data_IF_439681638394
#
_entry.id   IF_439681638394
#
_cell.length_a   1.000
_cell.length_b   1.000
_cell.length_c   1.000
_cell.angle_alpha   90.00
_cell.angle_beta   90.00
_cell.angle_gamma   90.00
#
_symmetry.space_group_name_H-M   'P 1'
#
loop_
_entity.id
_entity.type
_entity.pdbx_description
1 polymer ?
#
# COMPACT_ATOMS: atom_id res chain seq x y z
N UNK A 1 -6.54 17.21 1.34
CA UNK A 1 -5.61 17.63 0.31
C UNK A 1 -4.40 17.09 0.83
N UNK A 2 -3.63 16.89 0.10
CA UNK A 2 -1.83 16.20 -0.08
C UNK A 2 -1.34 17.91 -0.53
N UNK A 3 -0.47 18.30 -0.05
CA UNK A 3 0.27 20.04 -0.66
C UNK A 3 1.77 19.17 -0.35
N UNK A 4 2.21 19.23 -1.80
CA UNK A 4 3.79 18.97 -1.69
C UNK A 4 5.14 20.59 -2.32
N UNK A 5 6.05 20.89 -1.28
CA UNK A 5 6.89 21.70 -1.37
C UNK A 5 8.12 21.07 -3.01
N UNK A 6 7.94 21.88 -4.24
CA UNK A 6 8.69 21.98 -5.29
C UNK A 6 10.08 21.61 -4.93
N UNK A 7 10.55 22.74 -4.11
CA UNK A 7 11.92 22.76 -3.79
C UNK A 7 12.56 21.78 -2.82
N UNK A 8 11.30 21.12 -1.78
CA UNK A 8 11.44 20.08 -1.19
C UNK A 8 11.60 18.74 -1.94
N UNK A 9 11.08 18.37 -2.87
CA UNK A 9 11.03 16.98 -3.83
C UNK A 9 12.02 17.08 -4.75
N UNK A 10 12.66 18.67 -5.31
CA UNK A 10 14.12 18.19 -6.29
C UNK A 10 15.20 18.32 -4.95
N UNK A 11 14.96 19.20 -4.04
CA UNK A 11 16.25 18.47 -3.22
C UNK A 11 16.43 17.40 -2.75
N UNK A 12 15.29 16.93 -2.41
CA UNK A 12 14.83 14.92 -1.86
C UNK A 12 15.04 14.17 -3.41
N UNK A 13 15.28 14.85 -4.28
CA UNK A 13 15.05 13.89 -5.58
C UNK A 13 13.98 12.91 -5.51
N UNK A 14 12.15 13.47 -5.49
CA UNK A 14 11.29 12.77 -4.91
C UNK A 14 10.03 12.97 -5.95
N UNK A 15 10.99 13.58 -7.21
CA UNK A 15 10.08 14.33 -8.28
C UNK A 15 9.47 13.01 -9.10
N UNK A 16 10.42 12.01 -9.00
CA UNK A 16 9.78 10.65 -10.45
C UNK A 16 8.77 10.14 -9.35
N UNK A 17 9.09 10.40 -7.97
CA UNK A 17 7.96 9.02 -7.07
C UNK A 17 6.85 9.71 -6.87
N UNK A 18 6.80 11.46 -6.98
CA UNK A 18 5.26 12.04 -7.02
C UNK A 18 4.70 11.87 -8.16
N UNK A 19 5.28 11.96 -9.10
CA UNK A 19 4.93 12.01 -10.41
C UNK A 19 3.77 10.65 -10.67
N UNK A 20 5.17 9.64 -9.98
CA UNK A 20 4.53 7.52 -10.23
C UNK A 20 3.00 7.98 -9.26
N UNK A 21 3.27 8.74 -8.27
CA UNK A 21 2.08 8.33 -7.37
C UNK A 21 0.91 9.37 -7.71
N UNK A 22 1.17 10.45 -8.31
CA UNK A 22 -0.08 11.07 -9.23
C UNK A 22 -0.51 10.19 -10.07
N UNK A 23 -0.29 9.36 -11.18
CA UNK A 23 -0.34 8.43 -12.07
C UNK A 23 -1.41 7.18 -11.66
N UNK A 24 -0.54 7.20 -10.61
CA UNK A 24 -1.84 5.46 -9.71
C UNK A 24 -2.81 6.38 -9.55
N UNK A 25 -2.80 7.42 -9.00
CA UNK A 25 -4.03 7.88 -8.16
C UNK A 25 -4.98 8.30 -8.88
N UNK A 26 -4.48 8.44 -10.88
CA UNK A 26 -5.59 9.16 -11.42
C UNK A 26 -6.19 7.89 -12.59
N UNK A 27 -4.99 6.80 -12.31
CA UNK A 27 -5.76 5.64 -12.99
C UNK A 27 -6.63 4.58 -12.48
N UNK A 28 -6.51 4.51 -11.23
CA UNK A 28 -7.10 3.68 -10.47
C UNK A 28 -7.96 4.23 -9.94
N UNK A 29 -9.50 2.71 -10.09
CA UNK A 29 -10.63 2.82 -9.85
C UNK A 29 -11.36 1.86 -9.15
N UNK A 30 -10.83 1.86 -7.66
CA UNK A 30 -10.92 0.89 -6.89
C UNK A 30 -12.00 1.10 -5.67
N UNK A 31 -12.70 0.57 -4.74
CA UNK A 31 -13.71 0.56 -3.59
C UNK A 31 -12.47 1.03 -2.45
N UNK A 32 -11.41 0.12 -2.62
CA UNK A 32 -10.22 0.10 -1.07
C UNK A 32 -8.84 1.23 -1.79
N UNK A 33 -9.26 1.85 -2.77
CA UNK A 33 -7.91 3.04 -3.13
C UNK A 33 -8.35 4.05 -2.88
N UNK A 34 -7.18 4.77 -2.15
CA UNK A 34 -7.91 6.39 -2.35
C UNK A 34 -7.59 7.51 -3.62
N UNK A 35 -9.11 7.63 -3.87
CA UNK A 35 -9.54 8.34 -5.46
C UNK A 35 -8.95 9.46 -4.67
N UNK A 36 -8.12 10.29 -6.02
CA UNK A 36 -7.97 11.65 -6.17
C UNK A 36 -9.04 12.13 -7.46
N UNK A 37 -9.51 13.19 -7.27
CA UNK A 37 -10.10 13.76 -7.91
C UNK A 37 -9.82 14.79 -8.35
N UNK A 38 -8.62 15.61 -8.05
CA UNK A 38 -7.99 16.98 -8.40
C UNK A 38 -6.78 16.81 -8.42
N UNK A 39 -5.50 17.13 -9.30
CA UNK A 39 -4.29 18.04 -9.14
C UNK A 39 -3.70 19.40 -9.95
N UNK A 40 -3.20 20.02 -9.37
CA UNK A 40 -3.19 21.62 -9.84
C UNK A 40 -1.86 21.69 -9.04
N UNK A 41 -1.33 22.53 -9.30
CA UNK A 41 -0.01 23.50 -8.92
C UNK A 41 -0.18 24.62 -8.94
N UNK A 42 0.64 25.47 -7.93
CA UNK A 42 1.08 26.80 -8.14
C UNK A 42 2.48 27.12 -7.90
N UNK A 43 3.38 28.24 -8.04
CA UNK A 43 4.55 28.56 -8.22
C UNK A 43 5.48 27.59 -7.78
N UNK A 44 4.83 27.36 -6.04
CA UNK A 44 6.24 26.52 -5.31
C UNK A 44 5.49 25.50 -4.79
N UNK A 45 4.19 25.01 -5.45
CA UNK A 45 3.52 23.93 -4.38
C UNK A 45 2.42 22.79 -5.78
N UNK A 46 2.80 21.64 -5.51
CA UNK A 46 2.22 20.82 -5.87
C UNK A 46 0.69 20.59 -5.30
N UNK A 47 -0.28 20.18 -6.07
CA UNK A 47 -1.76 19.87 -4.48
C UNK A 47 -2.29 18.77 -5.46
N UNK A 48 -2.51 17.99 -4.14
CA UNK A 48 -3.71 16.28 -4.65
C UNK A 48 -4.86 17.05 -3.59
N UNK A 49 -5.75 16.92 -4.49
CA UNK A 49 -7.60 16.77 -3.91
C UNK A 49 -8.10 15.13 -4.04
N UNK A 50 -7.78 14.64 -2.86
CA UNK A 50 -8.01 13.51 -2.89
C UNK A 50 -9.63 13.12 -2.14
N UNK A 51 -10.08 12.01 -1.97
CA UNK A 51 -10.80 11.91 -0.83
C UNK A 51 -10.33 11.87 0.44
N UNK A 52 -11.45 12.04 1.30
CA UNK A 52 -11.17 12.16 2.94
C UNK A 52 -11.59 11.24 3.37
N UNK A 53 -10.50 10.78 4.21
CA UNK A 53 -10.94 9.69 5.27
C UNK A 53 -11.08 9.78 6.94
N UNK A 54 -12.61 9.83 7.34
CA UNK A 54 -12.84 10.07 8.88
C UNK A 54 -12.21 9.29 9.97
N UNK A 55 -11.79 8.29 9.59
CA UNK A 55 -11.32 7.05 10.56
C UNK A 55 -10.17 7.34 10.47
N UNK A 56 -9.76 8.23 9.96
CA UNK A 56 -7.76 8.13 10.41
C UNK A 56 -7.20 6.68 9.99
N UNK A 57 -5.89 6.48 10.57
CA UNK A 57 -5.00 5.69 10.09
C UNK A 57 -5.45 4.53 10.25
N UNK A 58 -5.41 3.21 9.61
CA UNK A 58 -5.64 1.74 10.31
C UNK A 58 -4.52 1.43 11.77
N UNK A 59 -3.42 1.97 11.91
CA UNK A 59 -2.55 1.90 13.15
C UNK A 59 -3.78 1.79 14.55
N UNK A 60 -3.72 2.77 14.21
CA UNK A 60 -4.62 3.79 15.21
C UNK A 60 -5.82 2.85 15.59
N UNK A 61 -6.12 2.39 14.87
CA UNK A 61 -7.62 1.46 15.23
C UNK A 61 -6.92 -0.07 15.48
N UNK A 62 -5.80 -0.37 15.00
CA UNK A 62 -5.31 -1.32 15.93
C UNK A 62 -5.56 -1.27 17.06
N UNK A 63 -4.11 -0.30 17.42
CA UNK A 63 -4.25 0.27 18.91
C UNK A 63 -5.05 0.53 19.76
N UNK A 64 -6.14 0.96 19.58
CA UNK A 64 -7.63 1.26 19.93
C UNK A 64 -8.05 -0.23 20.40
N UNK A 65 -7.65 -0.97 20.08
CA UNK A 65 -8.41 -2.85 20.17
C UNK A 65 -7.83 -3.10 21.24
N UNK A 66 -8.88 -3.93 22.39
CA UNK A 66 -8.17 -4.57 23.15
C UNK A 66 -6.63 -5.53 22.69
N UNK A 67 -6.05 -5.24 24.11
CA UNK A 67 -4.40 -6.04 23.72
C UNK A 67 -3.99 -5.32 22.30
N UNK A 68 -3.99 -4.50 21.99
CA UNK A 68 -3.64 -4.27 20.42
C UNK A 68 -3.73 -4.80 19.33
N UNK A 69 -4.49 -5.88 19.47
CA UNK A 69 -5.01 -6.47 18.20
C UNK A 69 -6.41 -6.94 17.98
N UNK A 70 -6.41 -7.23 16.74
CA UNK A 70 -7.95 -7.87 16.16
C UNK A 70 -8.21 -9.07 16.42
N UNK A 71 -9.22 -9.50 16.36
CA UNK A 71 -9.94 -11.01 16.41
C UNK A 71 -9.64 -11.39 15.03
N UNK A 72 -9.81 -12.82 15.30
CA UNK A 72 -9.59 -13.57 13.66
C UNK A 72 -10.40 -12.92 12.60
N UNK A 73 -11.61 -12.93 13.01
CA UNK A 73 -12.74 -12.74 12.35
C UNK A 73 -12.50 -11.43 11.96
N UNK A 74 -12.01 -10.16 12.53
CA UNK A 74 -12.04 -8.85 12.43
C UNK A 74 -10.61 -8.75 11.04
N UNK A 75 -9.55 -9.34 11.76
CA UNK A 75 -8.41 -9.48 10.62
C UNK A 75 -8.63 -10.32 9.18
N UNK A 76 -9.58 -11.53 9.16
CA UNK A 76 -9.79 -11.72 7.83
C UNK A 76 -10.65 -10.62 7.24
N UNK A 77 -11.82 -10.07 7.43
CA UNK A 77 -12.13 -8.83 6.94
C UNK A 77 -11.44 -8.03 6.24
N UNK A 78 -10.83 -7.48 7.09
CA UNK A 78 -9.87 -6.44 6.35
C UNK A 78 -8.71 -6.65 5.88
N UNK A 79 -8.11 -7.94 6.08
CA UNK A 79 -6.87 -8.50 4.85
C UNK A 79 -7.13 -9.12 3.78
N UNK A 80 -8.89 -9.24 3.58
CA UNK A 80 -9.09 -9.36 2.44
C UNK A 80 -9.68 -8.46 1.70
N UNK A 81 -10.14 -7.29 2.11
CA UNK A 81 -10.67 -5.98 1.86
C UNK A 81 -8.36 -5.39 0.96
N UNK A 82 -7.63 -5.95 1.47
CA UNK A 82 -6.58 -5.46 1.44
C UNK A 82 -5.34 -6.35 0.23
N UNK A 83 -5.89 -7.62 0.64
CA UNK A 83 -5.85 -8.79 -0.92
C UNK A 83 -6.32 -7.71 -1.97
N UNK A 84 -7.52 -7.75 -2.28
CA UNK A 84 -8.48 -6.88 -2.97
C UNK A 84 -7.56 -5.97 -4.11
N UNK A 85 -7.50 -5.22 -2.81
CA UNK A 85 -6.54 -3.91 -3.15
C UNK A 85 -4.97 -4.20 -4.29
N UNK A 86 -4.74 -4.94 -3.46
CA UNK A 86 -2.76 -5.19 -3.85
C UNK A 86 -2.68 -6.07 -5.35
N UNK A 87 -3.90 -6.85 -5.34
CA UNK A 87 -4.32 -7.56 -6.55
C UNK A 87 -4.65 -7.06 -7.54
N UNK A 88 -6.02 -5.91 -7.61
CA UNK A 88 -6.49 -4.58 -8.55
C UNK A 88 -5.15 -3.58 -8.99
N UNK A 89 -4.21 -3.48 -8.27
CA UNK A 89 -2.61 -2.54 -8.22
C UNK A 89 -1.95 -3.42 -9.17
N UNK A 90 -2.10 -4.97 -8.73
CA UNK A 90 -0.75 -5.90 -9.20
C UNK A 90 -1.56 -6.02 -11.28
N UNK A 91 -2.61 -6.27 -11.20
CA UNK A 91 -3.56 -6.01 -12.61
C UNK A 91 -3.13 -4.90 -13.73
N UNK A 92 -3.13 -3.44 -12.58
CA UNK A 92 -3.21 -2.24 -13.66
C UNK A 92 -1.35 -2.24 -13.67
N UNK A 93 -0.41 -2.91 -13.19
CA UNK A 93 0.93 -2.53 -13.69
C UNK A 93 1.52 -2.06 -12.73
N UNK A 94 1.40 -2.21 -11.31
CA UNK A 94 1.48 -1.52 -10.21
C UNK A 94 1.65 -2.31 -9.08
N UNK A 95 3.05 -2.26 -8.47
CA UNK A 95 3.79 -3.00 -7.35
C UNK A 95 3.36 -1.82 -5.88
N UNK A 96 3.08 -1.82 -4.79
CA UNK A 96 2.60 -1.13 -4.34
C UNK A 96 3.78 -0.71 -3.29
N UNK A 97 4.74 -1.74 -2.51
CA UNK A 97 6.07 -1.75 -1.79
C UNK A 97 6.20 -1.20 -0.47
N UNK A 98 4.69 -0.27 -0.03
CA UNK A 98 4.62 -0.30 1.31
C UNK A 98 3.61 -0.24 2.01
N UNK A 99 3.42 -1.76 2.10
CA UNK A 99 1.59 -1.89 2.74
C UNK A 99 2.50 -2.15 3.96
N UNK A 100 1.76 -1.22 4.77
CA UNK A 100 1.99 -1.42 6.44
C UNK A 100 0.55 -0.04 7.12
N UNK A 101 0.41 -0.87 8.58
CA UNK A 101 -0.97 -0.20 8.67
C UNK A 101 -1.25 1.60 8.65
N UNK A 102 0.07 2.32 8.61
CA UNK A 102 0.02 3.61 8.61
C UNK A 102 -0.47 4.13 7.17
N UNK A 103 -0.23 3.36 6.27
CA UNK A 103 -0.57 3.10 4.43
C UNK A 103 -2.12 2.66 4.18
N UNK A 104 -2.59 2.40 5.42
CA UNK A 104 -4.26 2.37 5.58
C UNK A 104 -4.85 3.23 5.85
N UNK A 105 -6.02 3.75 5.06
CA UNK A 105 -6.79 4.44 6.17
C UNK A 105 -7.89 3.32 6.49
N UNK A 106 -8.81 4.13 7.28
CA UNK A 106 -10.05 3.60 7.77
C UNK A 106 -11.78 4.87 6.95
N UNK A 107 -12.16 3.99 6.16
CA UNK A 107 -13.21 4.78 5.73
C UNK A 107 -14.57 5.06 6.88
N UNK A 108 -15.35 6.24 6.56
CA UNK A 108 -16.55 6.56 7.84
C UNK A 108 -17.38 5.07 8.01
N UNK A 109 -17.61 4.54 7.10
CA UNK A 109 -18.39 3.11 6.76
C UNK A 109 -17.93 1.98 7.16
N UNK A 110 -16.01 1.95 7.53
CA UNK A 110 -15.50 1.12 7.75
C UNK A 110 -14.62 0.28 7.42
N UNK A 111 -15.15 0.28 6.34
CA UNK A 111 -13.75 -0.32 5.29
C UNK A 111 -12.44 0.63 4.88
N UNK A 112 -11.50 -0.15 4.83
CA UNK A 112 -10.10 0.36 4.45
C UNK A 112 -10.09 1.01 2.84
N UNK A 113 -8.86 1.89 2.81
CA UNK A 113 -8.56 2.65 1.51
C UNK A 113 -6.88 2.82 1.89
N UNK A 114 -6.41 1.92 0.95
CA UNK A 114 -4.78 2.42 0.60
C UNK A 114 -4.75 3.46 0.10
N UNK A 115 -3.56 4.08 0.61
CA UNK A 115 -2.98 5.66 0.24
C UNK A 115 -1.37 5.50 0.47
N UNK A 116 -0.74 7.03 -0.09
CA UNK A 116 0.62 6.86 -0.19
C UNK A 116 1.63 5.76 -1.24
N UNK A 117 0.98 6.33 -2.34
CA UNK A 117 1.81 5.45 -3.74
C UNK A 117 3.60 5.97 -3.72
N UNK A 118 3.95 6.74 -3.04
CA UNK A 118 5.33 7.30 -3.25
C UNK A 118 6.37 6.52 -3.50
N UNK A 119 6.73 4.90 -2.98
CA UNK A 119 7.08 3.90 -3.37
C UNK A 119 6.82 3.11 -4.10
N UNK A 120 5.81 2.96 -4.29
CA UNK A 120 5.05 2.20 -5.53
C UNK A 120 5.72 2.23 -7.13
N UNK A 121 5.55 0.97 -7.63
CA UNK A 121 6.42 1.22 -9.47
C UNK A 121 5.77 0.58 -10.22
N UNK A 122 6.17 1.36 -11.23
CA UNK A 122 4.67 0.75 -12.03
C UNK A 122 6.14 -0.37 -13.33
N UNK A 123 4.91 -1.43 -13.85
CA UNK A 123 5.56 -2.16 -14.38
C UNK A 123 4.48 -2.42 -15.40
N UNK A 124 4.68 -3.70 -16.19
CA UNK A 124 3.76 -4.18 -16.90
C UNK A 124 2.39 -4.65 -16.38
N UNK A 125 1.46 -4.58 -16.85
CA UNK A 125 0.52 -5.05 -16.19
C UNK A 125 0.12 -6.62 -16.37
N UNK A 126 0.02 -6.86 -14.76
CA UNK A 126 0.01 -8.33 -14.69
C UNK A 126 -1.04 -9.27 -15.59
N UNK A 127 -0.92 -10.04 -16.14
CA UNK A 127 -1.53 -11.04 -16.92
C UNK A 127 -2.14 -11.80 -15.41
N UNK A 128 -3.59 -12.53 -15.42
CA UNK A 128 -4.23 -12.85 -14.53
C UNK A 128 -3.73 -14.82 -14.71
N UNK A 129 -3.14 -15.31 -13.64
CA UNK A 129 -3.15 -16.50 -14.35
C UNK A 129 -4.00 -17.50 -12.97
N UNK A 130 -4.85 -18.42 -13.20
CA UNK A 130 -5.11 -19.67 -12.19
C UNK A 130 -3.68 -20.45 -12.22
N UNK A 131 -3.50 -20.13 -10.32
CA UNK A 131 -2.63 -20.55 -9.36
C UNK A 131 -2.52 -22.65 -9.76
N UNK A 132 -1.89 -23.06 -10.53
CA UNK A 132 -2.07 -24.29 -11.47
C UNK A 132 -2.60 -25.38 -9.80
N UNK A 133 -1.10 -25.04 -9.34
CA UNK A 133 -1.86 -25.74 -7.73
C UNK A 133 -3.01 -25.56 -6.69
N UNK A 134 -3.86 -24.36 -6.85
CA UNK A 134 -4.96 -23.87 -6.25
C UNK A 134 -6.01 -23.41 -7.50
N UNK A 135 -7.10 -24.60 -7.52
CA UNK A 135 -7.89 -24.26 -8.29
C UNK A 135 -9.36 -23.30 -8.14
N UNK A 136 -9.11 -22.35 -9.08
CA UNK A 136 -10.29 -21.38 -8.49
C UNK A 136 -9.39 -20.19 -8.12
N UNK A 137 -7.75 -20.15 -7.36
CA UNK A 137 -7.26 -19.01 -7.21
C UNK A 137 -6.58 -18.50 -8.44
N UNK A 138 -7.11 -16.98 -8.32
CA UNK A 138 -6.31 -15.88 -10.02
C UNK A 138 -5.27 -15.35 -9.26
N UNK A 139 -4.40 -15.00 -9.85
CA UNK A 139 -3.53 -14.00 -9.37
C UNK A 139 -2.61 -13.37 -10.73
N UNK A 140 -2.72 -12.13 -10.32
CA UNK A 140 -1.95 -11.28 -11.26
C UNK A 140 -0.38 -10.97 -10.91
N UNK A 141 0.57 -11.48 -11.21
CA UNK A 141 1.83 -10.83 -11.38
C UNK A 141 2.49 -10.39 -12.27
N UNK A 142 2.71 -8.84 -12.10
CA UNK A 142 3.72 -8.54 -12.58
C UNK A 142 4.57 -8.71 -13.36
N UNK A 143 5.36 -8.65 -14.57
CA UNK A 143 6.47 -9.37 -14.66
C UNK A 143 7.48 -7.79 -14.15
N UNK A 144 8.14 -7.81 -12.85
CA UNK A 144 9.37 -6.80 -12.56
C UNK A 144 10.45 -7.41 -11.95
N UNK A 145 11.92 -6.93 -12.41
CA UNK A 145 12.53 -7.10 -11.64
C UNK A 145 13.02 -5.99 -11.27
N UNK A 146 13.29 -5.62 -10.38
CA UNK A 146 14.06 -4.35 -9.79
C UNK A 146 14.92 -4.17 -8.42
N UNK A 147 16.10 -3.22 -8.35
CA UNK A 147 17.20 -3.82 -7.07
C UNK A 147 17.08 -2.74 -5.85
N UNK A 148 15.61 -1.13 -6.41
CA UNK A 148 15.56 -0.65 -5.29
C UNK A 148 15.64 -0.70 -3.87
N UNK A 149 16.42 -0.72 -2.80
CA UNK A 149 15.91 -0.71 -1.31
C UNK A 149 14.85 0.34 -1.50
N UNK A 150 13.85 -0.16 -0.94
CA UNK A 150 12.73 0.77 -0.41
C UNK A 150 11.63 -0.25 0.23
N UNK A 151 11.16 0.31 1.35
CA UNK A 151 10.25 0.10 2.06
C UNK A 151 10.38 0.54 3.14
N UNK A 152 9.07 0.28 4.22
CA UNK A 152 9.89 0.24 5.79
C UNK A 152 10.63 -0.87 6.55
N UNK A 153 10.89 -0.71 7.11
CA UNK A 153 12.24 -1.40 7.69
C UNK A 153 11.66 -2.69 8.06
N UNK A 154 10.63 -2.77 9.27
CA UNK A 154 9.98 -3.83 9.79
C UNK A 154 9.35 -4.62 9.05
N UNK A 155 8.70 -4.17 7.43
CA UNK A 155 7.67 -4.85 6.31
C UNK A 155 8.81 -5.06 5.00
N UNK A 156 10.01 -4.86 5.19
CA UNK A 156 10.72 -5.50 3.98
C UNK A 156 11.00 -7.16 4.26
N UNK A 157 10.79 -6.67 2.30
CA UNK A 157 11.14 -8.43 2.46
C UNK A 157 12.78 -9.03 2.27
N UNK A 158 12.86 -10.24 2.10
CA UNK A 158 14.55 -10.76 2.37
C UNK A 158 15.29 -10.73 1.20
N UNK A 159 14.61 -10.62 0.62
CA UNK A 159 15.08 -10.56 -1.00
C UNK A 159 15.00 -9.17 -1.20
N UNK A 160 14.79 -8.09 -0.85
CA UNK A 160 15.14 -6.74 -0.60
C UNK A 160 16.25 -6.36 0.12
N UNK A 161 16.18 -6.34 1.50
CA UNK A 161 17.73 -6.65 2.61
C UNK A 161 18.60 -7.32 1.13
N UNK A 162 18.42 -8.53 1.30
CA UNK A 162 19.48 -8.88 0.53
C UNK A 162 20.17 -8.13 -0.96
N UNK A 163 19.35 -7.30 -1.19
CA UNK A 163 19.65 -6.80 -2.79
C UNK A 163 19.82 -7.90 -3.72
N UNK A 164 19.06 -8.85 -4.20
CA UNK A 164 18.95 -9.69 -5.16
C UNK A 164 18.24 -9.48 -6.35
N UNK A 165 17.55 -8.59 -6.03
CA UNK A 165 16.48 -8.13 -6.88
C UNK A 165 15.22 -8.81 -6.39
N UNK A 166 14.05 -8.11 -6.86
CA UNK A 166 12.59 -8.36 -6.53
C UNK A 166 11.52 -7.63 -7.15
N UNK A 167 10.88 -8.64 -7.03
CA UNK A 167 9.38 -8.35 -7.77
C UNK A 167 7.97 -8.34 -7.25
N UNK A 168 6.97 -8.73 -7.77
CA UNK A 168 5.32 -7.97 -7.03
C UNK A 168 5.21 -9.13 -5.42
N UNK A 169 6.18 -9.60 -5.35
CA UNK A 169 6.02 -10.78 -4.07
C UNK A 169 6.30 -10.22 -2.98
N UNK A 170 6.53 -9.01 -2.99
CA UNK A 170 7.40 -7.99 -1.71
C UNK A 170 6.02 -7.65 -1.19
N UNK A 171 5.13 -7.56 -1.73
CA UNK A 171 3.66 -6.77 -1.63
C UNK A 171 3.24 -8.39 -0.57
N UNK A 172 3.49 -9.28 -0.71
CA UNK A 172 2.79 -10.26 -0.44
C UNK A 172 3.28 -10.87 1.28
N UNK A 173 4.80 -10.78 1.11
CA UNK A 173 5.40 -10.83 1.83
C UNK A 173 4.79 -9.50 3.54
N UNK A 174 4.91 -8.31 3.06
CA UNK A 174 4.38 -7.41 3.39
C UNK A 174 2.93 -7.75 3.90
N UNK A 175 2.05 -8.48 3.18
CA UNK A 175 1.06 -8.79 3.68
C UNK A 175 1.11 -9.59 4.86
N UNK A 176 1.84 -10.96 4.96
CA UNK A 176 2.29 -11.55 5.75
C UNK A 176 2.34 -10.99 7.31
N UNK A 177 3.47 -10.42 7.20
CA UNK A 177 3.39 -9.50 8.11
C UNK A 177 2.39 -8.21 8.79
N UNK A 178 1.88 -7.70 8.37
CA UNK A 178 0.91 -6.76 8.52
C UNK A 178 -0.85 -7.81 9.26
N UNK A 179 -1.00 -9.28 8.45
CA UNK A 179 -1.54 -10.11 9.32
C UNK A 179 -1.29 -10.61 10.30
N UNK A 180 0.02 -10.74 10.54
CA UNK A 180 0.79 -10.88 12.01
C UNK A 180 0.31 -9.92 12.80
N UNK A 181 0.76 -8.40 12.62
CA UNK A 181 0.77 -7.61 13.65
C UNK A 181 -0.85 -7.19 14.08
N UNK A 182 -2.12 -7.41 12.90
CA UNK A 182 -3.18 -7.75 13.06
C UNK A 182 -3.38 -8.92 14.68
N UNK A 183 -2.71 -10.07 14.43
CA UNK A 183 -3.59 -10.98 15.31
C UNK A 183 -2.39 -10.86 16.87
N UNK A 184 -1.20 -10.56 16.64
CA UNK A 184 -0.40 -11.04 17.39
C UNK A 184 0.25 -9.67 18.38
N UNK A 185 -0.95 -8.76 18.30
CA UNK A 185 -0.57 -7.46 19.70
C UNK A 185 0.61 -6.72 19.61
N UNK A 186 1.11 -6.67 18.34
CA UNK A 186 2.93 -6.13 18.73
C UNK A 186 2.74 -4.50 18.92
N UNK A 187 2.69 -4.24 20.09
CA UNK A 187 3.16 -3.00 20.17
C UNK A 187 2.83 -2.57 21.97
N UNK A 188 2.61 -4.02 22.37
CA UNK A 188 2.55 -3.60 24.12
C UNK A 188 3.80 -3.75 24.88
N UNK A 189 5.16 -3.15 24.75
CA UNK A 189 5.66 -3.28 26.29
C UNK A 189 5.87 -3.21 26.84
N UNK A 190 5.05 -4.25 28.16
CA UNK A 190 4.51 -4.49 29.20
C UNK A 190 3.77 -5.75 28.74
N UNK A 191 4.98 -6.56 29.26
CA UNK A 191 4.53 -7.91 30.78
C UNK A 191 5.71 -7.26 31.96
#
# INVERSE_FOLDING_TARGET
>A
MKVLSKDEMIKKNKVQRVLTEREILLTTDHPFIVSMYYSFQSRNKLVFIMQYCAGGEFLKLIQSQPYRCLTEEQAKFYICEVILAIEYLHMCGYVYRDLKPENILVHECGHILLTDFDLSKVTTPGTPKVVSSLPGLVVAEPELVTNSFVGTEEYLAPEVINGTGHNAAVDWWALGILLYEMLVCLGGGGR
#
